data_IF_336415211045
#
_entry.id   IF_336415211045
#
_cell.length_a   1.000
_cell.length_b   1.000
_cell.length_c   1.000
_cell.angle_alpha   90.00
_cell.angle_beta   90.00
_cell.angle_gamma   90.00
#
_symmetry.space_group_name_H-M   'P 1'
#
loop_
_entity.id
_entity.type
_entity.pdbx_description
1 polymer ?
#
# COMPACT_ATOMS: atom_id res chain seq x y z
N UNK A 1 8.02 13.68 7.22
CA UNK A 1 8.01 13.82 5.87
C UNK A 1 7.62 15.60 5.62
N UNK A 2 8.63 15.86 4.47
CA UNK A 2 8.21 17.48 3.99
C UNK A 2 7.63 17.14 2.75
N UNK A 3 7.17 16.72 1.91
CA UNK A 3 6.50 17.01 0.61
C UNK A 3 5.24 16.01 0.69
N UNK A 4 3.79 16.66 -0.04
CA UNK A 4 2.79 15.84 -0.28
C UNK A 4 2.37 15.72 -2.05
N UNK A 5 2.91 14.95 -2.64
CA UNK A 5 2.49 14.75 -3.94
C UNK A 5 1.00 14.36 -4.11
N UNK A 6 0.35 15.70 -4.96
CA UNK A 6 -1.04 15.30 -4.91
C UNK A 6 -1.42 14.95 -6.82
N UNK A 7 -1.51 14.03 -7.11
CA UNK A 7 -1.83 13.06 -8.36
C UNK A 7 -2.80 12.41 -8.32
N UNK A 8 -4.34 12.49 -8.04
CA UNK A 8 -5.56 11.58 -8.09
C UNK A 8 -5.56 10.90 -9.76
N UNK A 9 -5.76 9.90 -9.47
CA UNK A 9 -6.30 9.74 -10.96
C UNK A 9 -7.34 9.54 -11.29
N UNK A 10 -8.56 9.42 -10.51
CA UNK A 10 -9.85 9.39 -10.61
C UNK A 10 -10.49 11.30 -10.70
N UNK A 11 -9.51 11.98 -10.58
CA UNK A 11 -9.82 13.07 -10.60
C UNK A 11 -9.66 13.67 -12.03
N UNK A 12 -11.26 13.78 -13.07
CA UNK A 12 -10.91 14.18 -14.44
C UNK A 12 -10.04 15.05 -14.47
N UNK A 13 -9.50 16.19 -14.04
CA UNK A 13 -9.38 17.38 -14.08
C UNK A 13 -7.21 17.61 -14.31
N UNK A 14 -7.32 16.02 -13.52
CA UNK A 14 -5.72 16.27 -13.46
C UNK A 14 -5.21 14.87 -15.00
N UNK A 15 -6.73 14.62 -15.20
CA UNK A 15 -6.14 13.17 -16.33
C UNK A 15 -7.17 13.48 -17.50
N UNK A 16 -8.28 13.41 -18.11
CA UNK A 16 -9.51 12.93 -18.71
C UNK A 16 -9.21 14.46 -19.70
N UNK A 17 -10.05 14.99 -18.68
CA UNK A 17 -10.40 16.73 -19.13
C UNK A 17 -8.73 17.95 -18.59
N UNK A 18 -7.67 17.54 -18.87
CA UNK A 18 -6.49 17.87 -18.10
C UNK A 18 -6.87 19.66 -18.77
N UNK A 19 -7.45 20.05 -20.01
CA UNK A 19 -7.32 21.35 -20.80
C UNK A 19 -8.12 21.93 -20.01
N UNK A 20 -8.73 21.60 -19.21
CA UNK A 20 -10.17 22.14 -18.65
C UNK A 20 -9.63 22.67 -17.56
N UNK A 21 -10.20 23.91 -17.12
CA UNK A 21 -10.12 24.62 -15.79
C UNK A 21 -10.77 23.68 -14.60
N UNK A 22 -10.03 23.41 -13.59
CA UNK A 22 -11.13 23.04 -12.49
C UNK A 22 -12.02 23.98 -12.29
N UNK A 23 -13.51 23.05 -11.38
CA UNK A 23 -14.61 24.36 -11.20
C UNK A 23 -14.00 24.95 -10.03
N UNK A 24 -14.86 25.62 -9.91
CA UNK A 24 -15.16 26.46 -8.43
C UNK A 24 -14.57 26.23 -6.97
N UNK A 25 -15.86 25.37 -6.93
CA UNK A 25 -15.67 24.67 -5.81
C UNK A 25 -14.31 23.58 -5.79
N UNK A 26 -13.89 22.57 -6.39
CA UNK A 26 -12.97 21.58 -6.34
C UNK A 26 -11.86 22.66 -6.10
N UNK A 27 -11.60 23.83 -6.58
CA UNK A 27 -10.70 24.92 -6.65
C UNK A 27 -10.64 25.43 -5.58
N UNK A 28 -11.70 25.52 -4.57
CA UNK A 28 -11.56 25.98 -3.32
C UNK A 28 -11.21 25.53 -2.42
N UNK A 29 -11.58 24.00 -2.70
CA UNK A 29 -11.04 22.67 -1.69
C UNK A 29 -9.39 22.31 -1.96
N UNK A 30 -9.06 22.49 -3.47
CA UNK A 30 -7.67 22.33 -3.61
C UNK A 30 -6.92 23.58 -3.07
N UNK A 31 -7.38 24.60 -2.76
CA UNK A 31 -6.94 25.85 -2.00
C UNK A 31 -6.48 25.24 -0.64
N UNK A 32 -7.47 25.02 0.15
CA UNK A 32 -7.81 24.68 1.79
C UNK A 32 -6.55 23.66 1.87
N UNK A 33 -6.44 22.48 0.95
CA UNK A 33 -4.98 21.33 1.32
C UNK A 33 -3.76 21.87 1.13
N UNK A 34 -3.80 23.28 0.01
CA UNK A 34 -2.20 24.07 -0.26
C UNK A 34 -2.02 24.48 1.31
N UNK A 35 -3.21 25.29 1.74
CA UNK A 35 -2.87 26.10 2.65
C UNK A 35 -2.61 25.49 4.21
N UNK A 36 -3.45 24.30 3.99
CA UNK A 36 -3.07 23.58 5.43
C UNK A 36 -1.38 22.69 5.21
N UNK A 37 -0.99 22.34 4.03
CA UNK A 37 0.83 21.70 3.91
C UNK A 37 1.45 22.82 4.23
N UNK A 38 1.30 24.18 3.67
CA UNK A 38 2.17 25.17 4.05
C UNK A 38 1.97 25.62 5.68
N UNK A 39 1.05 25.83 5.89
CA UNK A 39 0.51 25.87 7.81
C UNK A 39 1.53 24.75 8.41
N UNK A 40 1.66 23.71 7.64
CA UNK A 40 2.77 22.00 8.56
C UNK A 40 3.84 22.60 7.73
N UNK A 41 3.92 23.52 6.99
CA UNK A 41 5.67 23.48 6.40
C UNK A 41 5.73 22.37 5.46
N UNK A 42 4.54 21.74 4.86
CA UNK A 42 5.09 20.79 4.07
C UNK A 42 4.72 20.89 2.27
N UNK A 43 5.76 20.78 1.33
CA UNK A 43 5.64 21.21 0.14
C UNK A 43 4.39 20.44 -0.45
N UNK A 44 3.37 21.10 -1.35
CA UNK A 44 2.07 20.56 -1.91
C UNK A 44 3.07 20.89 -3.80
N UNK A 45 3.24 19.41 -4.19
CA UNK A 45 3.49 19.20 -5.77
C UNK A 45 1.95 18.70 -6.34
N UNK A 46 1.26 19.65 -7.21
CA UNK A 46 0.39 19.44 -7.84
C UNK A 46 0.88 18.49 -9.49
N UNK A 47 0.27 17.29 -9.38
CA UNK A 47 0.83 16.52 -10.52
C UNK A 47 -0.28 17.07 -11.94
N UNK A 48 -0.06 16.89 -13.33
CA UNK A 48 -0.83 16.24 -14.15
C UNK A 48 -0.43 15.43 -14.90
N UNK A 49 -1.66 14.26 -15.51
CA UNK A 49 -1.36 13.46 -16.47
C UNK A 49 -1.65 13.25 -17.86
N UNK A 50 -1.14 14.28 -18.75
CA UNK A 50 -1.93 14.56 -20.40
C UNK A 50 -2.21 13.29 -20.78
N UNK A 51 -1.35 12.22 -20.95
CA UNK A 51 -0.63 11.54 -21.50
C UNK A 51 -1.91 10.32 -22.28
N UNK A 52 -2.83 10.50 -21.74
CA UNK A 52 -3.72 10.04 -22.34
C UNK A 52 -4.12 10.15 -23.48
N UNK A 53 -4.61 11.32 -24.14
CA UNK A 53 -4.95 12.06 -25.36
C UNK A 53 -3.85 13.12 -25.95
N UNK A 54 -2.71 13.56 -25.56
CA UNK A 54 -1.54 14.47 -25.80
C UNK A 54 -1.35 14.10 -27.52
N UNK A 55 -1.56 15.59 -28.14
CA UNK A 55 -0.81 15.30 -29.76
C UNK A 55 0.46 15.89 -29.59
N UNK A 56 1.25 15.86 -28.64
CA UNK A 56 2.69 16.42 -28.88
C UNK A 56 2.56 17.70 -29.90
N UNK A 57 2.14 18.43 -30.04
CA UNK A 57 1.36 20.09 -30.33
C UNK A 57 1.85 20.83 -29.76
N UNK A 58 2.23 22.12 -30.12
CA UNK A 58 2.69 23.84 -29.30
C UNK A 58 1.38 23.55 -28.69
N UNK A 59 0.06 23.73 -29.44
CA UNK A 59 -0.88 23.99 -28.27
C UNK A 59 -1.38 23.39 -27.34
N UNK A 60 -0.90 22.12 -27.51
CA UNK A 60 -1.19 21.36 -26.07
C UNK A 60 -0.14 21.62 -25.10
N UNK A 61 1.37 21.96 -25.35
CA UNK A 61 2.11 22.31 -24.75
C UNK A 61 1.68 23.76 -23.82
N UNK A 62 0.93 24.41 -24.71
CA UNK A 62 0.61 25.88 -24.20
C UNK A 62 -0.70 25.58 -23.22
N UNK A 63 -1.65 24.63 -23.38
CA UNK A 63 -2.46 24.00 -22.47
C UNK A 63 -2.17 23.89 -21.08
N UNK A 64 -1.18 22.49 -21.29
CA UNK A 64 -0.18 22.14 -19.93
C UNK A 64 -0.15 23.41 -19.27
N UNK A 65 1.18 24.43 -20.02
CA UNK A 65 1.67 25.62 -18.94
C UNK A 65 0.21 26.32 -18.64
N UNK A 66 -0.82 26.99 -19.33
CA UNK A 66 -1.87 27.22 -18.68
C UNK A 66 -2.80 26.70 -17.48
N UNK A 67 -2.65 25.17 -16.99
CA UNK A 67 -2.92 24.74 -16.25
C UNK A 67 -2.15 24.74 -15.07
N UNK A 68 -0.76 24.86 -15.31
CA UNK A 68 0.22 25.05 -14.58
C UNK A 68 0.30 26.67 -13.35
N UNK A 69 -0.37 27.52 -14.41
CA UNK A 69 -0.64 28.82 -14.13
C UNK A 69 -1.70 29.11 -13.27
N UNK A 70 -2.73 27.99 -13.40
CA UNK A 70 -4.19 28.54 -12.91
C UNK A 70 -3.43 27.30 -11.17
N UNK A 71 -3.04 26.54 -11.13
CA UNK A 71 -2.22 26.02 -10.18
C UNK A 71 -1.30 26.83 -9.10
N UNK A 72 -0.67 27.29 -9.91
CA UNK A 72 0.29 28.53 -9.38
C UNK A 72 -0.72 29.85 -8.63
N UNK A 73 -1.67 30.22 -9.51
CA UNK A 73 -2.40 30.84 -8.86
C UNK A 73 -3.65 30.10 -7.44
N UNK A 74 -3.79 29.59 -7.20
CA UNK A 74 -4.13 28.80 -5.96
C UNK A 74 -2.85 28.83 -5.26
N UNK A 75 -1.36 29.09 -4.90
CA UNK A 75 -0.49 28.87 -3.90
C UNK A 75 0.41 27.62 -4.42
N UNK A 76 0.53 27.10 -5.61
CA UNK A 76 1.14 25.79 -5.74
C UNK A 76 2.49 26.40 -6.43
N UNK A 77 3.56 25.60 -5.61
CA UNK A 77 4.80 26.01 -5.90
C UNK A 77 5.75 24.93 -6.44
N UNK A 78 5.36 23.61 -6.30
CA UNK A 78 6.00 22.52 -7.26
C UNK A 78 5.22 21.57 -7.68
N UNK A 79 5.88 21.57 -8.68
CA UNK A 79 4.45 20.30 -10.07
C UNK A 79 5.43 19.13 -10.64
N UNK A 80 4.66 18.66 -11.27
CA UNK A 80 4.55 17.39 -11.28
C UNK A 80 4.19 17.24 -12.68
N UNK A 81 4.43 16.52 -14.13
CA UNK A 81 3.68 15.83 -14.88
C UNK A 81 4.09 13.95 -15.12
N UNK A 82 2.92 13.58 -15.18
CA UNK A 82 2.78 12.33 -14.97
C UNK A 82 2.64 11.07 -16.27
N UNK A 83 3.55 10.38 -16.77
CA UNK A 83 3.25 9.47 -17.98
C UNK A 83 2.76 8.19 -17.63
N UNK A 84 2.51 7.73 -16.05
CA UNK A 84 2.69 6.65 -15.92
C UNK A 84 1.31 5.93 -16.87
N UNK A 85 1.99 4.26 -16.94
CA UNK A 85 0.60 3.78 -17.10
C UNK A 85 0.25 4.02 -18.62
N UNK A 86 0.98 4.69 -19.36
CA UNK A 86 0.59 5.18 -20.98
C UNK A 86 1.85 4.15 -22.19
N UNK A 87 0.75 3.71 -22.67
CA UNK A 87 1.62 3.16 -24.15
C UNK A 87 1.30 3.80 -25.44
N UNK A 88 2.12 3.28 -26.40
CA UNK A 88 1.81 3.98 -27.85
C UNK A 88 2.84 5.48 -27.92
N UNK A 89 1.93 6.44 -28.76
CA UNK A 89 2.38 7.72 -29.57
C UNK A 89 2.09 8.28 -27.61
N UNK A 90 1.90 8.10 -26.29
CA UNK A 90 2.12 8.60 -25.37
C UNK A 90 3.11 8.77 -24.56
N UNK A 91 3.87 7.45 -25.01
CA UNK A 91 4.84 6.59 -24.46
C UNK A 91 6.16 7.35 -25.29
N UNK A 92 6.47 8.33 -25.97
CA UNK A 92 7.31 8.74 -26.60
C UNK A 92 7.96 9.31 -25.89
N UNK A 93 9.50 9.17 -25.59
CA UNK A 93 10.73 9.80 -24.52
C UNK A 93 10.92 10.91 -25.32
N UNK A 94 11.37 11.32 -26.22
CA UNK A 94 11.65 12.47 -27.34
C UNK A 94 10.55 13.85 -26.94
N UNK A 95 9.20 13.13 -27.09
CA UNK A 95 8.23 14.03 -26.52
C UNK A 95 7.64 14.32 -25.57
N UNK A 96 8.04 13.16 -24.51
CA UNK A 96 8.45 13.90 -23.18
C UNK A 96 9.19 15.05 -22.67
N UNK A 97 10.30 14.68 -23.40
CA UNK A 97 11.74 15.65 -22.80
C UNK A 97 11.08 17.11 -23.39
N UNK A 98 10.73 16.73 -24.52
CA UNK A 98 10.43 18.18 -25.34
C UNK A 98 9.30 18.92 -24.36
N UNK A 99 7.80 18.53 -23.96
CA UNK A 99 7.37 19.11 -23.38
C UNK A 99 7.61 19.53 -21.61
N UNK A 100 8.38 18.74 -21.09
CA UNK A 100 9.50 19.27 -19.94
C UNK A 100 9.78 20.21 -20.36
N UNK A 101 11.20 20.31 -21.36
CA UNK A 101 11.56 21.81 -21.84
C UNK A 101 10.84 22.76 -22.02
N UNK A 102 9.70 22.72 -22.83
CA UNK A 102 8.87 23.66 -23.09
C UNK A 102 8.36 24.34 -21.75
N UNK A 103 7.80 23.39 -21.01
CA UNK A 103 7.22 24.07 -19.10
C UNK A 103 8.60 24.38 -18.44
N UNK A 104 9.21 23.99 -18.54
CA UNK A 104 10.78 24.68 -17.84
C UNK A 104 10.76 26.26 -18.53
N UNK A 105 11.10 26.18 -19.55
CA UNK A 105 11.28 27.82 -19.85
C UNK A 105 10.16 28.63 -20.12
N UNK A 106 8.92 28.13 -20.16
CA UNK A 106 7.79 28.76 -20.72
C UNK A 106 6.71 28.66 -19.33
N UNK A 107 6.84 28.03 -18.01
CA UNK A 107 6.51 28.06 -16.90
C UNK A 107 7.67 28.56 -15.68
N UNK A 108 8.28 27.30 -15.36
CA UNK A 108 9.17 27.32 -14.57
C UNK A 108 10.34 28.16 -14.05
N UNK A 109 10.55 28.64 -15.00
CA UNK A 109 11.80 30.08 -15.40
C UNK A 109 11.40 31.17 -15.44
N UNK A 110 9.93 31.36 -15.44
CA UNK A 110 8.89 32.86 -15.38
C UNK A 110 9.08 32.96 -14.10
N UNK A 111 8.74 31.87 -13.00
CA UNK A 111 8.44 32.01 -11.68
C UNK A 111 9.46 31.77 -11.08
N UNK A 112 10.39 32.87 -10.23
CA UNK A 112 11.21 32.38 -8.93
C UNK A 112 10.86 31.70 -7.83
N UNK A 113 9.76 31.82 -7.55
CA UNK A 113 9.64 30.63 -6.54
C UNK A 113 8.82 29.01 -6.86
N UNK A 114 8.79 28.75 -8.06
CA UNK A 114 8.96 28.03 -8.84
C UNK A 114 9.91 26.83 -8.46
N UNK A 115 9.68 25.27 -7.86
CA UNK A 115 11.05 24.75 -8.11
C UNK A 115 11.13 23.53 -9.45
N UNK A 116 11.90 23.19 -9.94
CA UNK A 116 12.09 21.92 -10.65
C UNK A 116 11.09 21.28 -10.99
N UNK A 117 10.84 20.97 -12.44
CA UNK A 117 9.64 19.69 -12.35
C UNK A 117 10.31 18.20 -11.97
N UNK A 118 8.87 18.05 -11.87
CA UNK A 118 9.19 16.05 -11.54
C UNK A 118 8.52 15.45 -12.20
N UNK A 119 8.59 14.69 -13.22
CA UNK A 119 8.12 14.14 -14.08
C UNK A 119 7.96 12.17 -13.54
N UNK A 120 7.47 11.44 -14.25
CA UNK A 120 6.94 10.15 -14.04
C UNK A 120 6.53 9.77 -15.37
N UNK A 121 7.63 8.94 -15.83
CA UNK A 121 7.99 8.71 -16.98
C UNK A 121 7.35 7.45 -17.42
N UNK A 122 6.87 7.21 -18.93
CA UNK A 122 5.99 5.64 -18.97
C UNK A 122 6.45 4.22 -18.59
N UNK A 123 8.23 4.42 -18.72
CA UNK A 123 8.60 3.16 -18.39
C UNK A 123 9.75 3.25 -16.98
N UNK A 124 8.33 3.27 -16.13
CA UNK A 124 9.06 3.85 -14.73
C UNK A 124 9.42 2.59 -13.56
N UNK A 125 9.82 1.69 -14.74
CA UNK A 125 10.47 0.53 -13.75
C UNK A 125 11.22 -0.30 -15.30
N UNK A 126 12.53 -1.47 -14.26
CA UNK A 126 13.26 -1.47 -15.13
C UNK A 126 12.65 -3.03 -16.29
N UNK A 127 11.70 -3.29 -15.22
CA UNK A 127 11.25 -4.58 -16.28
C UNK A 127 10.03 -4.22 -17.20
N UNK A 128 9.84 -2.95 -17.45
CA UNK A 128 9.03 -2.46 -18.94
C UNK A 128 10.05 -1.85 -19.76
N UNK A 129 11.02 -1.11 -19.33
CA UNK A 129 12.42 -0.47 -20.15
C UNK A 129 12.36 -1.46 -21.06
N UNK A 130 12.61 -0.13 -22.40
CA UNK A 130 13.03 -1.42 -23.60
C UNK A 130 13.05 -0.17 -24.99
N UNK A 131 14.20 -0.46 -25.17
CA UNK A 131 14.79 0.32 -26.36
C UNK A 131 16.03 1.03 -26.00
N UNK A 132 15.89 2.71 -26.34
CA UNK A 132 16.62 3.89 -25.58
C UNK A 132 15.45 4.70 -24.75
N UNK A 133 14.41 4.63 -24.32
CA UNK A 133 13.60 5.53 -23.73
C UNK A 133 14.48 6.48 -22.85
N UNK A 134 14.43 5.68 -21.54
CA UNK A 134 14.91 6.17 -20.25
C UNK A 134 16.62 7.20 -20.88
N UNK A 135 17.38 6.61 -21.64
CA UNK A 135 18.40 7.50 -22.12
C UNK A 135 17.98 8.76 -22.89
N UNK A 136 17.36 8.13 -24.10
CA UNK A 136 16.41 9.47 -24.72
C UNK A 136 16.08 11.04 -23.79
N UNK A 137 15.45 10.24 -22.77
CA UNK A 137 14.67 10.98 -21.16
C UNK A 137 16.37 11.53 -20.36
N UNK A 138 17.21 10.83 -20.03
CA UNK A 138 18.52 11.23 -19.63
C UNK A 138 19.09 12.49 -20.36
N UNK A 139 19.34 12.21 -22.06
CA UNK A 139 19.83 13.43 -22.79
C UNK A 139 19.42 14.03 -23.02
N UNK A 140 18.07 14.27 -23.38
CA UNK A 140 17.27 15.27 -24.25
C UNK A 140 16.42 16.50 -23.10
N UNK A 141 16.43 15.78 -21.86
CA UNK A 141 15.58 16.76 -21.06
C UNK A 141 16.02 17.76 -20.10
N UNK A 142 16.35 18.61 -19.67
CA UNK A 142 16.72 19.25 -19.33
C UNK A 142 17.06 18.59 -17.65
N UNK A 143 18.56 18.94 -17.31
CA UNK A 143 19.36 18.38 -15.89
C UNK A 143 18.50 18.24 -14.69
N UNK A 144 18.06 19.85 -14.72
CA UNK A 144 17.53 20.09 -13.53
C UNK A 144 16.00 19.16 -12.65
N UNK A 145 15.16 18.83 -14.24
CA UNK A 145 13.75 17.69 -14.15
C UNK A 145 14.08 16.82 -13.52
N UNK A 146 13.88 16.24 -12.22
CA UNK A 146 13.93 15.22 -12.09
C UNK A 146 12.87 14.29 -12.25
N UNK A 147 13.43 12.65 -12.35
CA UNK A 147 12.72 11.71 -13.06
C UNK A 147 12.31 10.48 -11.93
N UNK A 148 10.86 10.33 -11.60
CA UNK A 148 10.49 9.35 -11.13
C UNK A 148 11.04 7.65 -11.59
N UNK A 149 11.10 6.91 -10.65
CA UNK A 149 11.77 5.30 -10.24
C UNK A 149 10.81 4.75 -8.97
N UNK A 150 10.17 3.32 -9.89
CA UNK A 150 10.14 2.63 -8.97
C UNK A 150 10.65 1.31 -8.43
N UNK A 151 12.31 1.06 -9.00
CA UNK A 151 12.42 0.22 -9.22
C UNK A 151 12.26 -1.45 -10.54
N UNK A 152 13.20 -2.04 -9.81
CA UNK A 152 12.97 -3.08 -10.97
C UNK A 152 11.74 -3.67 -11.38
N UNK A 153 11.06 -3.13 -10.60
CA UNK A 153 9.70 -3.85 -11.06
C UNK A 153 8.31 -2.79 -10.22
N UNK A 154 7.09 -2.67 -11.01
CA UNK A 154 6.37 -1.73 -10.36
C UNK A 154 6.18 -1.61 -8.70
N UNK A 155 6.11 -2.86 -8.14
CA UNK A 155 6.90 -2.82 -6.62
C UNK A 155 7.74 -3.46 -6.50
N UNK A 156 8.57 -2.84 -5.46
CA UNK A 156 10.22 -3.48 -5.43
C UNK A 156 10.53 -2.81 -4.12
N UNK A 157 11.81 -3.64 -3.68
CA UNK A 157 12.99 -3.02 -2.80
C UNK A 157 14.21 -2.01 -3.68
N UNK A 158 14.73 -0.68 -3.18
CA UNK A 158 15.43 -0.16 -3.79
C UNK A 158 16.88 -0.67 -3.06
N UNK A 159 17.80 -1.15 -4.46
CA UNK A 159 19.50 -1.32 -3.75
C UNK A 159 20.08 -0.64 -4.34
N UNK A 160 21.48 -0.42 -4.26
CA UNK A 160 22.67 0.46 -4.45
C UNK A 160 22.53 -0.24 -6.03
N UNK A 161 22.66 -1.26 -6.36
CA UNK A 161 22.66 -1.43 -7.65
C UNK A 161 21.36 -1.46 -8.48
N UNK A 162 19.94 -1.03 -8.39
CA UNK A 162 19.57 -0.84 -8.84
C UNK A 162 19.65 1.08 -9.43
N UNK A 163 19.86 1.76 -7.84
CA UNK A 163 20.21 3.00 -8.28
C UNK A 163 21.34 3.25 -8.99
N UNK A 164 22.32 2.40 -8.83
CA UNK A 164 23.41 2.85 -10.05
C UNK A 164 22.77 2.59 -11.69
N UNK A 165 22.56 1.50 -11.24
CA UNK A 165 21.88 1.81 -13.35
C UNK A 165 21.15 2.49 -13.61
N UNK A 166 20.22 3.03 -12.96
CA UNK A 166 18.76 3.57 -13.22
C UNK A 166 19.55 5.48 -13.18
N UNK A 167 20.31 5.41 -12.35
CA UNK A 167 21.20 6.82 -12.55
C UNK A 167 22.28 6.93 -13.74
N UNK A 168 22.84 5.70 -14.30
CA UNK A 168 23.38 5.84 -15.60
C UNK A 168 22.39 5.55 -16.75
N UNK A 169 21.17 5.74 -17.20
CA UNK A 169 20.29 5.40 -17.55
C UNK A 169 20.30 7.15 -17.90
N UNK A 170 19.73 7.33 -16.97
CA UNK A 170 18.68 8.85 -16.71
C UNK A 170 19.64 9.86 -16.99
N UNK A 171 21.28 10.01 -16.81
CA UNK A 171 21.95 10.26 -16.82
C UNK A 171 22.15 11.61 -15.27
N UNK A 172 21.65 11.41 -14.08
CA UNK A 172 20.82 12.02 -13.07
C UNK A 172 20.45 10.89 -11.95
N UNK A 173 20.55 12.05 -10.75
CA UNK A 173 19.88 11.06 -9.15
C UNK A 173 18.21 10.70 -9.61
N UNK A 174 17.81 9.74 -9.58
CA UNK A 174 16.52 9.28 -10.01
C UNK A 174 15.52 9.92 -8.64
N UNK A 175 14.63 10.11 -8.77
CA UNK A 175 13.51 10.00 -7.74
C UNK A 175 12.39 9.21 -7.50
N UNK A 176 12.62 8.50 -6.24
CA UNK A 176 12.32 7.46 -6.01
C UNK A 176 10.47 7.55 -5.53
N UNK A 177 9.68 6.49 -6.11
CA UNK A 177 8.56 6.28 -6.49
C UNK A 177 8.13 4.93 -5.49
N UNK A 178 8.24 4.82 -4.70
CA UNK A 178 8.32 3.55 -3.48
C UNK A 178 7.14 3.22 -3.80
N UNK A 179 6.75 2.18 -4.23
CA UNK A 179 4.97 1.25 -3.82
C UNK A 179 4.83 0.53 -2.56
N UNK A 180 4.71 1.29 -1.85
CA UNK A 180 4.37 0.64 -0.10
C UNK A 180 3.93 1.95 0.37
N UNK A 181 3.08 1.72 1.15
CA UNK A 181 2.06 0.56 1.36
C UNK A 181 1.04 0.58 0.44
N UNK A 182 1.01 1.09 -0.45
CA UNK A 182 -0.21 0.93 -1.37
C UNK A 182 -0.76 -0.56 -1.78
N UNK A 183 -2.14 -0.46 -1.22
CA UNK A 183 -2.88 -1.95 -1.79
C UNK A 183 -3.49 -1.41 -2.61
N UNK A 184 -4.07 -0.79 -3.66
CA UNK A 184 -4.78 -0.87 -4.80
C UNK A 184 -4.61 -2.12 -5.88
N UNK A 185 -3.77 -2.80 -5.47
CA UNK A 185 -4.08 -4.77 -6.30
C UNK A 185 -4.35 -5.37 -5.52
N UNK A 186 -4.39 -5.28 -4.32
CA UNK A 186 -4.73 -6.32 -2.92
C UNK A 186 -5.72 -5.58 -1.65
N UNK A 187 -6.57 -5.12 -2.56
CA UNK A 187 -7.52 -4.12 -1.68
C UNK A 187 -8.12 -5.03 -0.59
N UNK A 188 -8.15 -6.25 -0.25
CA UNK A 188 -8.79 -7.34 0.46
C UNK A 188 -7.62 -7.43 1.97
N UNK A 189 -6.47 -6.61 1.35
CA UNK A 189 -5.23 -6.42 2.64
C UNK A 189 -5.07 -5.00 2.43
N UNK A 190 -4.52 -5.24 4.11
CA UNK A 190 -4.07 -4.08 4.40
C UNK A 190 -2.35 -4.15 4.67
N UNK A 191 -1.74 -3.13 4.25
CA UNK A 191 -0.47 -3.50 4.66
C UNK A 191 0.54 -2.36 5.75
N UNK A 192 0.54 -3.67 7.00
CA UNK A 192 1.03 -2.85 8.58
C UNK A 192 2.35 -3.24 8.92
N UNK A 193 3.50 -3.60 7.88
CA UNK A 193 4.32 -4.22 8.54
C UNK A 193 5.22 -2.97 8.54
N UNK A 194 6.57 -3.60 8.79
CA UNK A 194 7.89 -3.14 8.89
C UNK A 194 8.14 -2.53 7.47
N UNK A 195 8.78 -1.56 7.47
CA UNK A 195 9.20 -1.17 6.38
C UNK A 195 10.82 -1.44 5.97
N UNK A 196 11.46 -2.65 5.12
CA UNK A 196 12.58 -2.88 5.49
C UNK A 196 13.10 -3.34 3.84
N UNK A 197 14.56 -3.72 3.74
CA UNK A 197 15.18 -4.07 1.96
C UNK A 197 15.19 -3.36 1.39
N UNK A 198 14.94 -1.82 1.65
CA UNK A 198 15.34 -0.42 1.06
C UNK A 198 17.21 -0.58 1.15
N UNK A 199 18.27 -0.20 0.63
CA UNK A 199 19.17 0.04 0.70
C UNK A 199 19.55 1.02 1.67
N UNK A 200 20.63 1.13 2.59
CA UNK A 200 20.81 1.74 3.69
C UNK A 200 22.03 2.84 3.45
N UNK A 201 22.54 2.22 2.14
CA UNK A 201 24.02 3.35 1.19
C UNK A 201 23.21 4.13 -0.14
N UNK A 202 21.87 4.20 0.17
CA UNK A 202 21.34 4.67 -1.23
C UNK A 202 21.34 6.51 -0.95
N UNK A 203 21.62 7.18 -0.21
CA UNK A 203 21.08 8.42 0.19
C UNK A 203 21.97 9.40 -0.60
N UNK A 204 23.09 9.33 -1.24
CA UNK A 204 23.65 10.12 -2.22
C UNK A 204 23.72 9.80 -3.46
N UNK A 205 22.71 8.70 -4.02
CA UNK A 205 22.33 8.15 -5.18
C UNK A 205 20.95 8.74 -5.08
N UNK A 206 20.00 9.42 -4.69
CA UNK A 206 18.45 9.69 -5.21
C UNK A 206 18.34 10.94 -4.84
N UNK A 207 17.59 12.04 -5.54
CA UNK A 207 16.87 13.03 -5.69
C UNK A 207 15.74 13.43 -5.09
N UNK A 208 14.99 12.09 -4.61
CA UNK A 208 14.30 12.65 -3.81
C UNK A 208 13.85 10.75 -3.45
N UNK A 209 12.65 10.70 -2.47
CA UNK A 209 12.09 10.02 -2.11
C UNK A 209 10.67 10.10 -1.92
N UNK A 210 9.50 9.52 -2.43
CA UNK A 210 8.16 9.34 -2.23
C UNK A 210 7.75 8.17 -1.84
N UNK A 211 6.39 7.62 -0.90
CA UNK A 211 5.63 6.38 -0.82
C UNK A 211 4.56 6.98 -1.19
N UNK A 212 4.03 5.78 -1.90
CA UNK A 212 2.55 5.81 -2.55
C UNK A 212 1.87 4.76 -1.22
N UNK A 213 0.92 5.45 -0.65
CA UNK A 213 -0.12 5.27 0.77
C UNK A 213 -0.85 4.08 -0.08
N UNK A 214 -1.65 3.50 0.90
CA UNK A 214 -2.91 3.18 0.91
C UNK A 214 -3.80 4.01 1.13
N UNK A 215 -5.31 3.80 0.31
CA UNK A 215 -6.53 5.01 0.50
C UNK A 215 -6.78 4.87 2.05
N UNK A 216 -6.59 4.16 3.03
CA UNK A 216 -6.77 4.41 4.48
C UNK A 216 -5.32 5.41 5.14
N UNK A 217 -5.91 6.31 5.25
CA UNK A 217 -5.16 7.15 5.07
C UNK A 217 -4.55 7.40 7.07
N UNK A 218 -5.06 6.69 7.83
CA UNK A 218 -4.67 6.09 9.11
C UNK A 218 -3.56 4.97 9.48
N UNK A 219 -4.61 4.10 8.54
CA UNK A 219 -3.84 2.73 8.55
C UNK A 219 -2.22 2.85 7.91
N UNK A 220 -1.94 4.02 6.90
CA UNK A 220 -0.78 4.31 6.35
C UNK A 220 0.19 4.79 6.93
N UNK A 221 -0.03 5.60 8.18
CA UNK A 221 0.73 6.18 9.14
C UNK A 221 1.55 4.88 9.79
N UNK A 222 1.51 3.90 10.06
CA UNK A 222 2.37 3.18 10.24
C UNK A 222 3.69 2.66 9.33
N UNK A 223 3.35 2.31 8.27
CA UNK A 223 4.58 2.47 6.80
C UNK A 223 4.66 4.03 6.90
N UNK A 224 4.74 5.08 6.70
CA UNK A 224 4.60 5.82 6.88
C UNK A 224 5.91 6.60 7.74
N UNK A 225 5.44 6.55 8.99
CA UNK A 225 6.20 6.78 10.30
C UNK A 225 7.74 5.86 9.62
N UNK A 226 7.70 5.21 9.38
CA UNK A 226 8.81 4.48 9.53
C UNK A 226 9.79 4.29 7.92
N UNK A 227 8.90 4.93 6.47
CA UNK A 227 9.69 5.34 5.58
C UNK A 227 9.87 6.71 5.88
N UNK A 228 9.31 7.51 6.74
CA UNK A 228 10.00 9.01 7.02
C UNK A 228 11.45 9.04 8.14
N UNK A 229 11.16 7.65 8.57
CA UNK A 229 12.95 7.66 9.60
C UNK A 229 13.95 6.97 9.11
N UNK A 230 13.36 6.19 7.60
CA UNK A 230 14.02 5.77 6.90
C UNK A 230 15.26 6.67 6.12
N UNK A 231 13.99 7.60 5.19
CA UNK A 231 14.37 8.67 4.52
C UNK A 231 15.18 9.73 5.40
N UNK A 232 15.32 9.62 6.92
CA UNK A 232 15.60 10.92 7.29
C UNK A 232 17.10 10.20 7.14
N UNK A 233 17.55 9.04 7.78
CA UNK A 233 19.33 8.98 7.79
C UNK A 233 19.19 7.38 7.63
N UNK A 234 19.13 7.44 6.13
CA UNK A 234 19.35 5.60 5.79
C UNK A 234 20.50 4.64 6.43
N UNK A 235 21.62 5.84 6.80
CA UNK A 235 22.49 4.34 7.03
C UNK A 235 22.51 3.91 8.64
N UNK A 236 21.81 4.79 9.63
CA UNK A 236 21.20 4.47 10.87
C UNK A 236 19.89 3.91 10.84
N UNK A 237 19.24 3.50 9.71
CA UNK A 237 18.00 2.73 9.74
C UNK A 237 17.55 2.00 10.61
N UNK A 238 16.61 1.27 11.36
CA UNK A 238 16.68 -0.21 12.45
C UNK A 238 15.04 -0.19 11.70
N UNK A 239 14.19 -1.25 10.90
CA UNK A 239 13.26 -1.21 10.86
C UNK A 239 12.61 -2.14 11.73
N UNK A 240 12.89 -2.85 12.92
CA UNK A 240 12.39 -3.28 14.03
C UNK A 240 12.00 -1.73 14.95
N UNK A 241 12.89 -1.36 15.26
CA UNK A 241 12.74 -0.47 16.35
C UNK A 241 11.95 1.05 16.12
N UNK A 242 12.08 1.26 14.39
CA UNK A 242 11.50 2.17 13.79
C UNK A 242 9.71 1.44 13.81
N UNK A 243 9.45 0.81 13.41
CA UNK A 243 8.12 0.10 13.56
C UNK A 243 7.19 -0.04 14.79
N UNK A 244 8.33 -0.22 16.04
CA UNK A 244 7.97 -0.64 17.25
C UNK A 244 7.41 0.60 17.85
N UNK A 245 8.07 2.12 17.55
CA UNK A 245 7.96 3.32 17.66
C UNK A 245 6.84 3.69 17.06
N UNK A 246 6.36 3.30 15.97
CA UNK A 246 5.59 3.82 15.20
C UNK A 246 3.86 3.12 16.23
N UNK A 247 4.36 2.14 16.15
CA UNK A 247 2.90 1.26 17.02
C UNK A 247 2.41 2.11 18.45
N UNK A 248 3.39 2.48 19.37
CA UNK A 248 3.27 3.11 20.36
C UNK A 248 2.91 4.42 20.34
N UNK A 249 3.81 5.14 19.27
CA UNK A 249 3.10 6.20 19.07
C UNK A 249 1.12 6.48 18.14
N UNK A 250 1.11 5.74 17.76
CA UNK A 250 -0.42 6.04 16.83
C UNK A 250 -0.69 4.90 17.81
N UNK A 251 -1.08 4.15 18.67
CA UNK A 251 -2.29 3.56 19.69
C UNK A 251 -1.24 2.83 20.99
N UNK A 252 -0.85 4.39 22.05
CA UNK A 252 -0.31 4.28 23.04
C UNK A 252 -0.57 3.36 23.67
N UNK A 253 -2.11 2.93 24.53
CA UNK A 253 -2.40 2.40 25.36
C UNK A 253 -3.00 1.26 25.26
N UNK A 254 -3.38 0.11 23.71
CA UNK A 254 -3.48 -0.70 22.54
C UNK A 254 -2.49 -1.05 22.25
N UNK A 255 -1.10 -1.07 22.41
CA UNK A 255 0.11 -1.40 21.50
C UNK A 255 0.59 -2.39 20.93
N UNK A 256 0.46 -3.37 22.18
CA UNK A 256 0.52 -4.74 22.56
C UNK A 256 -0.75 -5.45 21.55
N UNK A 257 -1.71 -5.41 21.95
CA UNK A 257 -2.91 -5.38 20.50
C UNK A 257 -2.41 -5.23 19.19
N UNK A 258 -2.20 -3.84 18.90
CA UNK A 258 -2.10 -3.31 17.82
C UNK A 258 -1.06 -3.96 17.38
N UNK A 259 0.80 -4.30 17.75
CA UNK A 259 1.33 -5.24 17.11
C UNK A 259 1.01 -6.42 16.92
N UNK A 260 0.33 -7.12 18.05
CA UNK A 260 -0.54 -8.58 17.08
C UNK A 260 -1.55 -8.79 16.20
N UNK A 261 -2.02 -7.67 16.14
CA UNK A 261 -2.69 -7.05 14.88
C UNK A 261 -2.19 -6.57 13.61
N UNK A 262 -1.09 -5.94 13.60
CA UNK A 262 0.15 -5.45 12.71
C UNK A 262 0.45 -6.45 12.27
N UNK A 263 1.37 -7.45 13.13
CA UNK A 263 2.25 -8.73 12.48
C UNK A 263 1.24 -9.47 11.75
N UNK A 264 -0.55 -9.96 11.80
CA UNK A 264 -1.29 -10.58 11.33
C UNK A 264 -1.37 -9.32 9.77
N UNK A 265 -1.20 -8.32 9.23
CA UNK A 265 -1.67 -7.52 8.67
C UNK A 265 -0.15 -7.36 7.57
N UNK A 266 0.40 -7.73 7.35
CA UNK A 266 1.68 -7.54 6.59
C UNK A 266 1.50 -8.05 5.59
N UNK A 267 2.86 -7.30 4.37
CA UNK A 267 2.73 -7.58 2.78
C UNK A 267 2.71 -8.55 2.78
N UNK A 268 2.20 -9.50 1.20
CA UNK A 268 2.31 -10.70 0.62
C UNK A 268 3.17 -10.81 -0.02
N UNK A 269 3.76 -11.87 -0.31
CA UNK A 269 5.17 -12.15 -0.90
C UNK A 269 5.22 -11.93 -2.40
N UNK A 270 5.34 -12.78 -3.25
CA UNK A 270 5.25 -12.59 -4.90
C UNK A 270 4.04 -12.29 -5.40
N UNK A 271 3.79 -11.30 -6.51
CA UNK A 271 2.99 -10.73 -6.76
C UNK A 271 3.03 -10.61 -8.08
N UNK A 272 2.11 -10.37 -9.29
CA UNK A 272 1.97 -9.86 -10.84
C UNK A 272 2.77 -8.83 -10.76
N UNK A 273 3.11 -7.80 -10.26
CA UNK A 273 3.64 -6.35 -9.93
C UNK A 273 4.33 -6.82 -9.45
N UNK A 274 5.20 -7.35 -8.89
CA UNK A 274 6.77 -7.57 -8.42
C UNK A 274 7.14 -8.23 -7.60
N UNK A 275 8.48 -7.94 -7.07
CA UNK A 275 8.58 -8.80 -5.75
C UNK A 275 8.15 -8.19 -4.33
N UNK A 276 7.32 -8.85 -3.47
CA UNK A 276 6.71 -8.39 -2.70
C UNK A 276 7.55 -8.73 -1.00
N UNK A 277 7.42 -8.03 0.27
CA UNK A 277 8.03 -8.20 1.40
C UNK A 277 7.28 -10.07 1.39
N UNK A 278 7.70 -10.96 2.27
CA UNK A 278 6.70 -11.89 2.72
C UNK A 278 5.86 -11.88 4.23
N UNK A 279 4.70 -12.90 3.95
CA UNK A 279 3.73 -12.22 5.21
C UNK A 279 4.52 -12.91 6.66
N UNK A 280 4.68 -12.54 7.64
CA UNK A 280 4.76 -13.03 8.63
C UNK A 280 4.19 -13.20 9.81
N UNK A 281 4.12 -14.05 10.41
CA UNK A 281 3.35 -14.45 11.88
C UNK A 281 4.18 -15.50 12.78
N UNK A 282 5.50 -14.32 13.60
CA UNK A 282 5.91 -15.00 14.06
C UNK A 282 5.80 -15.82 15.34
N UNK A 283 5.04 -15.39 16.11
CA UNK A 283 4.25 -15.85 17.45
C UNK A 283 3.75 -16.94 16.88
N UNK A 284 2.82 -17.09 15.81
CA UNK A 284 2.02 -17.90 15.45
C UNK A 284 3.01 -19.30 14.98
N UNK A 285 4.15 -19.07 14.40
CA UNK A 285 4.64 -19.78 13.56
C UNK A 285 5.64 -20.80 14.74
N UNK A 286 6.46 -20.24 15.58
CA UNK A 286 6.99 -20.36 16.97
C UNK A 286 5.96 -21.31 17.55
N UNK A 287 5.12 -20.82 18.10
CA UNK A 287 3.90 -21.74 18.69
C UNK A 287 2.84 -22.88 18.30
N UNK A 288 3.08 -23.06 16.74
CA UNK A 288 2.18 -24.14 16.32
C UNK A 288 2.42 -25.38 16.76
N UNK A 289 3.88 -26.00 17.13
CA UNK A 289 4.34 -27.04 17.20
C UNK A 289 3.66 -27.90 18.11
N UNK A 290 2.83 -27.02 19.30
CA UNK A 290 2.16 -27.72 20.37
C UNK A 290 0.54 -27.43 20.32
N UNK A 291 -0.01 -28.26 20.79
CA UNK A 291 -1.50 -28.03 20.72
C UNK A 291 -1.53 -26.79 22.11
N UNK A 292 -0.63 -26.58 23.55
CA UNK A 292 -0.95 -25.81 24.12
C UNK A 292 -0.67 -24.36 23.79
N UNK A 293 0.59 -24.42 22.82
CA UNK A 293 0.71 -22.56 21.94
C UNK A 293 -0.13 -22.70 21.02
N UNK A 294 -0.66 -23.59 19.89
CA UNK A 294 -2.15 -22.99 18.66
C UNK A 294 -2.87 -22.59 19.99
N UNK A 295 -3.17 -22.62 21.22
CA UNK A 295 -4.72 -22.36 22.13
C UNK A 295 -3.87 -20.83 22.88
N UNK A 296 -3.29 -20.68 22.91
CA UNK A 296 -2.37 -19.45 23.32
C UNK A 296 -2.35 -18.58 22.07
N UNK A 297 -2.13 -18.63 20.98
CA UNK A 297 -1.96 -18.13 19.61
C UNK A 297 -3.13 -17.24 19.20
N UNK A 298 -4.29 -18.37 19.18
CA UNK A 298 -6.00 -18.07 18.72
C UNK A 298 -6.09 -17.24 19.94
N UNK A 299 -5.76 -17.50 21.25
CA UNK A 299 -6.68 -16.43 22.19
C UNK A 299 -6.33 -15.11 22.27
N UNK A 300 -4.53 -15.23 21.69
CA UNK A 300 -4.07 -13.92 21.50
C UNK A 300 -4.57 -13.24 20.10
N UNK A 301 -5.18 -13.37 19.46
CA UNK A 301 -5.82 -13.11 18.22
C UNK A 301 -7.04 -12.48 18.73
N UNK A 302 -7.75 -13.35 19.25
CA UNK A 302 -8.95 -12.95 19.82
C UNK A 302 -8.71 -11.28 21.16
N UNK A 303 -7.89 -11.87 21.74
CA UNK A 303 -7.36 -10.99 22.95
C UNK A 303 -7.35 -9.65 22.60
N UNK A 304 -6.44 -9.39 21.31
CA UNK A 304 -6.00 -8.13 20.66
C UNK A 304 -7.24 -7.68 19.92
N UNK A 305 -8.05 -8.39 19.12
CA UNK A 305 -9.17 -7.63 18.25
C UNK A 305 -9.81 -7.26 19.83
N UNK A 306 -10.29 -8.08 20.77
CA UNK A 306 -11.35 -7.65 21.40
C UNK A 306 -10.92 -6.28 22.32
N UNK A 307 -9.29 -5.84 22.52
CA UNK A 307 -8.91 -4.86 23.38
C UNK A 307 -8.68 -3.64 22.07
N UNK A 308 -8.61 -3.46 21.14
CA UNK A 308 -8.56 -2.99 19.77
C UNK A 308 -9.93 -2.50 19.46
N UNK A 309 -11.43 -3.47 19.77
CA UNK A 309 -12.91 -2.83 19.20
C UNK A 309 -13.18 -1.94 20.33
N UNK A 310 -12.52 -2.38 21.84
CA UNK A 310 -12.76 -1.45 23.00
C UNK A 310 -12.09 -0.22 23.17
N UNK A 311 -11.20 -0.31 22.45
CA UNK A 311 -10.54 1.41 22.98
C UNK A 311 -10.76 2.23 21.56
N UNK A 312 -11.86 2.72 21.77
CA UNK A 312 -12.61 3.86 21.64
C UNK A 312 -12.12 5.70 21.20
N UNK A 313 -11.55 5.49 22.19
CA UNK A 313 -10.42 6.63 22.76
C UNK A 313 -9.37 7.56 21.80
N UNK A 314 -8.53 5.93 21.58
CA UNK A 314 -6.67 5.93 21.61
C UNK A 314 -6.98 6.87 20.45
N UNK A 315 -6.95 6.14 19.45
CA UNK A 315 -7.38 6.51 17.64
C UNK A 315 -8.43 6.11 16.68
N UNK A 316 -9.59 6.96 17.46
CA UNK A 316 -10.98 6.39 16.63
C UNK A 316 -10.84 6.16 15.12
N UNK A 317 -10.27 7.26 14.82
CA UNK A 317 -9.93 7.58 13.37
C UNK A 317 -9.24 5.94 12.24
N UNK A 318 -7.91 5.63 13.29
CA UNK A 318 -7.77 4.42 12.80
C UNK A 318 -8.80 3.20 12.79
N UNK A 319 -8.79 3.53 14.13
CA UNK A 319 -9.77 2.12 14.25
C UNK A 319 -11.09 2.27 13.12
N UNK A 320 -11.66 2.99 13.41
CA UNK A 320 -12.71 2.84 11.86
C UNK A 320 -12.29 2.41 10.61
N UNK A 321 -10.88 2.80 10.00
CA UNK A 321 -10.45 2.40 9.13
C UNK A 321 -9.76 1.07 9.11
N UNK A 322 -9.70 0.31 10.41
CA UNK A 322 -8.68 -1.09 10.48
C UNK A 322 -10.18 -2.19 10.76
N UNK A 323 -11.20 -1.55 11.27
CA UNK A 323 -12.34 -2.32 12.12
C UNK A 323 -12.84 -3.73 11.39
N UNK A 324 -12.76 -3.78 9.96
CA UNK A 324 -13.09 -4.79 8.90
C UNK A 324 -12.05 -6.19 9.26
N UNK A 325 -10.90 -5.47 9.51
CA UNK A 325 -9.60 -6.53 9.26
C UNK A 325 -9.51 -6.93 11.17
N UNK A 326 -9.94 -6.04 11.97
CA UNK A 326 -9.43 -6.29 13.51
C UNK A 326 -10.96 -7.34 13.51
N UNK A 327 -11.97 -7.53 13.01
CA UNK A 327 -13.23 -8.26 13.29
C UNK A 327 -13.06 -9.48 12.76
N UNK A 328 -12.48 -9.51 11.67
CA UNK A 328 -11.50 -10.81 10.69
C UNK A 328 -10.72 -11.03 11.31
N UNK A 329 -9.69 -10.45 12.36
CA UNK A 329 -8.80 -11.81 13.01
C UNK A 329 -9.59 -12.00 14.03
N UNK A 330 -10.19 -11.58 14.92
CA UNK A 330 -11.11 -11.75 16.56
C UNK A 330 -11.82 -13.37 15.62
N UNK A 331 -12.61 -13.30 14.46
CA UNK A 331 -13.38 -14.65 14.04
C UNK A 331 -12.54 -15.52 13.61
N UNK A 332 -11.01 -15.09 13.32
CA UNK A 332 -9.75 -16.46 12.94
C UNK A 332 -9.34 -16.90 13.61
N UNK A 333 -9.19 -16.17 14.72
CA UNK A 333 -8.77 -16.75 16.41
C UNK A 333 -9.77 -17.73 17.02
N UNK A 334 -11.31 -17.30 16.69
CA UNK A 334 -12.37 -18.01 17.66
C UNK A 334 -12.55 -19.51 16.42
N UNK A 335 -12.08 -19.06 15.37
CA UNK A 335 -12.06 -21.00 14.64
C UNK A 335 -11.21 -21.59 14.53
N UNK A 336 -9.83 -20.56 15.26
CA UNK A 336 -8.77 -21.47 15.63
C UNK A 336 -8.81 -22.07 16.95
N UNK A 337 -9.45 -21.32 17.98
CA UNK A 337 -9.91 -21.93 19.15
C UNK A 337 -10.99 -23.30 18.97
N UNK A 338 -11.85 -23.37 17.89
CA UNK A 338 -13.14 -23.91 17.83
C UNK A 338 -12.12 -25.83 17.31
N UNK A 339 -11.32 -25.29 16.37
CA UNK A 339 -10.20 -26.16 16.09
C UNK A 339 -9.28 -27.03 16.64
N UNK A 340 -8.68 -26.16 18.08
CA UNK A 340 -8.34 -26.97 19.38
C UNK A 340 -8.69 -27.14 20.05
N UNK A 341 -10.45 -27.34 20.31
CA UNK A 341 -11.34 -27.76 20.84
C UNK A 341 -11.97 -29.17 20.38
N UNK A 342 -11.87 -29.44 18.71
CA UNK A 342 -11.78 -30.57 18.16
C UNK A 342 -10.83 -31.50 18.01
N UNK A 343 -9.83 -30.71 18.29
CA UNK A 343 -8.42 -31.99 18.12
C UNK A 343 -8.76 -32.37 19.93
N UNK A 344 -8.72 -31.84 20.81
CA UNK A 344 -8.71 -32.38 21.94
C UNK A 344 -9.89 -33.55 22.23
N UNK A 345 -11.17 -33.03 21.56
CA UNK A 345 -12.52 -34.46 21.02
C UNK A 345 -12.09 -35.53 20.92
N UNK A 346 -11.31 -35.25 19.88
CA UNK A 346 -11.03 -36.41 18.94
C UNK A 346 -10.15 -37.34 19.47
N UNK A 347 -8.98 -36.48 20.33
CA UNK A 347 -8.16 -37.43 21.20
C UNK A 347 -9.13 -37.98 22.46
N UNK A 348 -10.26 -37.15 22.92
CA UNK A 348 -11.04 -37.82 24.09
C UNK A 348 -12.20 -38.67 23.83
N UNK A 349 -12.20 -39.59 22.65
CA UNK A 349 -13.36 -39.91 21.34
C UNK A 349 -14.46 -39.56 21.65
N UNK A 350 -14.63 -38.10 21.78
CA UNK A 350 -16.15 -37.42 22.12
C UNK A 350 -16.58 -36.79 20.68
N UNK A 351 -16.98 -37.67 20.17
CA UNK A 351 -17.97 -37.49 18.75
C UNK A 351 -18.81 -36.40 19.06
N UNK A 352 -19.48 -36.35 19.91
CA UNK A 352 -21.04 -35.07 19.90
C UNK A 352 -20.30 -34.01 20.41
N UNK A 353 -19.34 -33.47 21.28
CA UNK A 353 -18.37 -32.21 20.90
C UNK A 353 -17.62 -31.77 19.80
N UNK A 354 -16.97 -32.72 19.40
CA UNK A 354 -16.36 -32.61 18.21
C UNK A 354 -17.14 -32.19 17.05
N UNK A 355 -18.55 -32.67 16.50
CA UNK A 355 -19.51 -32.18 15.79
C UNK A 355 -20.05 -30.56 16.44
N UNK A 356 -20.21 -30.49 17.61
CA UNK A 356 -20.50 -29.05 18.45
C UNK A 356 -20.02 -28.37 17.74
N UNK A 357 -18.50 -28.63 18.08
CA UNK A 357 -17.18 -27.23 17.67
C UNK A 357 -16.85 -27.07 16.47
N UNK A 358 -17.07 -28.55 15.66
CA UNK A 358 -17.04 -28.26 14.05
C UNK A 358 -18.29 -27.26 13.90
N UNK A 359 -19.60 -27.61 14.11
CA UNK A 359 -20.76 -26.61 13.64
C UNK A 359 -20.37 -25.23 13.77
N UNK A 360 -19.90 -24.65 15.25
CA UNK A 360 -19.42 -23.69 15.94
C UNK A 360 -18.49 -22.90 14.53
N UNK A 361 -17.74 -24.34 14.51
CA UNK A 361 -16.51 -23.24 13.02
C UNK A 361 -16.92 -22.60 12.08
N UNK A 362 -17.71 -23.53 11.43
CA UNK A 362 -18.72 -23.08 10.83
C UNK A 362 -19.53 -21.87 10.32
N UNK A 363 -20.05 -21.74 11.62
CA UNK A 363 -20.71 -20.63 11.68
C UNK A 363 -19.66 -19.40 11.80
N UNK A 364 -18.74 -19.50 12.45
CA UNK A 364 -17.50 -18.74 12.29
C UNK A 364 -16.80 -18.29 11.18
N UNK A 365 -16.87 -19.09 10.20
CA UNK A 365 -16.46 -18.89 8.99
C UNK A 365 -17.51 -18.29 8.56
N UNK A 366 -18.53 -18.39 8.18
CA UNK A 366 -19.24 -17.47 7.53
C UNK A 366 -19.53 -16.15 7.63
N UNK A 367 -19.71 -15.70 8.95
CA UNK A 367 -19.82 -14.58 9.64
C UNK A 367 -18.22 -13.99 9.31
N UNK A 368 -17.15 -14.41 9.17
CA UNK A 368 -15.98 -14.20 8.30
C UNK A 368 -16.07 -13.42 7.30
N UNK A 369 -16.59 -14.58 6.07
CA UNK A 369 -16.78 -14.22 5.13
C UNK A 369 -17.82 -13.00 4.59
N UNK A 370 -18.65 -12.96 5.61
CA UNK A 370 -19.76 -11.65 5.34
C UNK A 370 -19.23 -10.66 5.96
N UNK A 371 -17.82 -10.33 6.63
CA UNK A 371 -17.49 -9.10 6.63
C UNK A 371 -16.84 -8.14 4.79
N UNK A 372 -17.42 -7.31 5.04
CA UNK A 372 -16.66 -6.49 4.03
C UNK A 372 -15.96 -5.15 4.33
N UNK A 373 -14.49 -5.54 3.96
CA UNK A 373 -14.15 -4.35 4.01
C UNK A 373 -14.13 -2.67 3.50
N UNK A 374 -14.24 -3.03 2.36
CA UNK A 374 -14.84 -1.79 0.93
C UNK A 374 -15.88 -2.16 0.43
N UNK A 375 -16.79 -1.02 0.22
CA UNK A 375 -18.14 -0.91 -0.67
C UNK A 375 -18.08 0.46 -1.64
N UNK A 376 -17.61 0.08 -2.94
CA UNK A 376 -17.04 0.94 -3.73
C UNK A 376 -18.82 1.42 -4.59
N UNK A 377 -19.04 2.57 -4.67
CA UNK A 377 -20.22 3.50 -4.94
C UNK A 377 -19.92 3.24 -6.48
N UNK A 378 -21.43 2.68 -6.61
CA UNK A 378 -21.40 2.31 -8.20
C UNK A 378 -20.44 0.50 -8.61
N UNK A 379 -19.48 0.20 -8.03
CA UNK A 379 -18.89 -1.29 -7.99
C UNK A 379 -19.64 -2.68 -7.58
N UNK A 380 -19.66 -2.92 -8.58
CA UNK A 380 -19.97 -4.69 -8.16
C UNK A 380 -18.85 -5.09 -6.97
N UNK A 381 -17.77 -5.00 -7.43
CA UNK A 381 -16.29 -5.23 -6.43
C UNK A 381 -16.70 -5.42 -5.12
N UNK A 382 -16.95 -5.95 -3.89
CA UNK A 382 -16.60 -5.89 -2.68
C UNK A 382 -15.74 -6.35 -2.30
N UNK A 383 -14.21 -5.97 -1.40
CA UNK A 383 -13.32 -6.27 -1.07
C UNK A 383 -13.54 -6.98 0.26
N UNK A 384 -12.88 -8.27 0.38
CA UNK A 384 -13.50 -8.77 1.92
C UNK A 384 -12.02 -8.80 3.07
N UNK A 385 -11.64 -8.25 4.15
CA UNK A 385 -10.67 -8.51 5.09
C UNK A 385 -10.33 -9.67 4.89
N UNK A 386 -8.94 -9.71 4.60
CA UNK A 386 -7.48 -10.99 4.71
C UNK A 386 -6.45 -10.75 5.51
N UNK A 387 -6.99 -11.31 6.69
CA UNK A 387 -5.85 -11.56 7.81
C UNK A 387 -5.08 -12.81 7.92
N UNK A 388 -3.47 -12.66 7.97
CA UNK A 388 -2.76 -13.13 7.82
C UNK A 388 -2.79 -14.75 7.36
N UNK A 389 -3.22 -13.94 5.73
CA UNK A 389 -3.32 -14.83 4.90
C UNK A 389 -2.57 -16.10 3.91
N UNK A 390 -1.46 -15.38 4.41
CA UNK A 390 -0.30 -16.45 3.79
C UNK A 390 0.25 -17.63 5.22
N UNK A 391 -0.07 -17.79 6.16
CA UNK A 391 0.07 -17.95 7.25
C UNK A 391 -0.71 -18.92 8.01
N UNK A 392 -1.68 -18.26 8.91
CA UNK A 392 -2.44 -18.83 9.74
C UNK A 392 -3.89 -19.21 8.61
N UNK A 393 -4.05 -18.46 8.00
CA UNK A 393 -5.20 -18.44 7.35
C UNK A 393 -5.58 -19.95 6.69
N UNK A 394 -4.21 -19.92 5.81
CA UNK A 394 -3.78 -21.38 5.11
C UNK A 394 -3.86 -22.26 5.91
N UNK A 395 -3.07 -22.04 7.06
CA UNK A 395 -2.91 -22.82 7.20
C UNK A 395 -3.95 -23.81 8.58
N UNK A 396 -4.74 -22.75 9.13
CA UNK A 396 -5.90 -22.89 9.72
C UNK A 396 -7.14 -23.94 8.61
N UNK A 397 -7.07 -23.27 7.54
CA UNK A 397 -7.74 -24.47 6.23
C UNK A 397 -7.72 -24.86 6.36
N UNK A 398 -6.14 -26.00 5.95
CA UNK A 398 -5.75 -27.39 5.40
C UNK A 398 -5.93 -28.15 7.10
N UNK A 399 -5.11 -27.67 8.12
CA UNK A 399 -5.52 -28.54 9.01
C UNK A 399 -6.90 -28.95 9.51
N UNK A 400 -7.66 -28.10 9.40
CA UNK A 400 -9.09 -28.22 9.58
C UNK A 400 -9.63 -29.57 8.70
N UNK A 401 -9.47 -29.52 7.15
CA UNK A 401 -9.71 -30.47 6.52
C UNK A 401 -9.31 -31.86 6.89
N UNK A 402 -7.77 -31.88 7.08
CA UNK A 402 -7.43 -33.18 7.56
C UNK A 402 -7.53 -33.62 8.87
N UNK A 403 -8.40 -32.63 9.56
CA UNK A 403 -8.68 -33.59 11.11
C UNK A 403 -10.34 -33.81 10.52
N UNK A 404 -11.17 -33.60 9.44
CA UNK A 404 -12.49 -33.77 9.72
C UNK A 404 -12.15 -35.24 8.49
N UNK A 405 -10.99 -35.39 8.47
CA UNK A 405 -10.81 -36.61 7.32
C UNK A 405 -10.02 -37.83 8.36
N UNK A 406 -9.43 -37.32 9.55
CA UNK A 406 -9.34 -38.12 10.81
C UNK A 406 -10.67 -38.52 10.82
N UNK A 407 -11.38 -37.84 11.93
CA UNK A 407 -12.73 -37.63 12.31
C UNK A 407 -13.81 -38.85 11.19
N UNK A 408 -13.94 -38.84 10.17
CA UNK A 408 -14.74 -39.78 8.96
C UNK A 408 -13.82 -40.95 9.36
N UNK A 409 -12.89 -41.44 9.17
CA UNK A 409 -11.97 -42.68 8.94
C UNK A 409 -12.26 -42.84 10.26
N UNK A 410 -12.65 -42.66 11.38
CA UNK A 410 -12.00 -42.61 12.46
C UNK A 410 -13.87 -43.72 13.52
N UNK A 411 -14.79 -42.30 12.92
CA UNK A 411 -16.10 -42.75 13.40
C UNK A 411 -17.01 -43.39 12.18
N UNK A 412 -16.58 -43.81 11.03
CA UNK A 412 -17.23 -44.25 10.10
C UNK A 412 -18.67 -43.68 9.86
N UNK A 413 -18.90 -42.76 10.23
CA UNK A 413 -20.32 -41.78 9.68
C UNK A 413 -19.90 -41.42 8.19
N UNK A 414 -21.37 -41.42 7.66
CA UNK A 414 -22.02 -41.27 6.27
C UNK A 414 -21.60 -39.29 6.17
N UNK A 415 -21.86 -39.07 5.03
CA UNK A 415 -21.83 -37.25 4.62
C UNK A 415 -22.69 -36.83 5.78
N UNK A 416 -24.27 -36.93 5.69
CA UNK A 416 -24.94 -36.31 6.49
C UNK A 416 -24.74 -36.14 7.59
N UNK A 417 -23.62 -36.30 8.53
CA UNK A 417 -23.34 -35.92 9.22
C UNK A 417 -22.52 -34.51 9.46
N UNK A 418 -22.09 -34.41 8.22
CA UNK A 418 -21.22 -32.96 7.99
C UNK A 418 -21.88 -31.81 7.03
N UNK A 419 -22.31 -30.63 7.31
CA UNK A 419 -23.29 -29.99 7.08
C UNK A 419 -22.28 -29.73 5.44
N UNK A 420 -23.01 -29.14 4.51
CA UNK A 420 -22.28 -29.84 3.00
C UNK A 420 -22.28 -27.97 3.30
N UNK A 421 -20.92 -27.78 2.22
CA UNK A 421 -20.41 -26.24 2.29
C UNK A 421 -21.55 -25.97 1.25
N UNK A 422 -22.24 -24.56 1.69
CA UNK A 422 -23.06 -24.23 0.99
C UNK A 422 -22.43 -22.67 0.00
#
# INVERSE_FOLDING_TARGET
MNTYVFGPKDDPYHRARWREPCPADEAAKLKELVDAAHKNKVKFVWAIHPAGDIKWCLEDSINVAKKLELMYDLGIRSFAVFFDDVWGEGARGDKQAGLLNYLTDNFVRKHKDVEPLIMCPSQYNKGWTSGDYLNTLGTKMYPEVRIMWTGNSVVDMIEENDMQWINDQIKRKAYIWLNYPVNDYCQSRILMGKTYGNGLNINDMVSGFCSNPMEYAEASKVSLYSIADYTWNMPAYDSVRSWERALGALMPTSADAFRVFCENNVDLGRTGHGLRREGESPTFMASSETIGGLAESFQQLVWAADNLLADEVNNPEMLAEIKPWVESMRLLGQRGQQYVSMVCDLANKDSVAFIGHYRAQLQLEQKQKAIISRNYEGSIVKAKPVVSGDVITPWLNENLAELIKVYKKQYTYGEEYFPVQA
#
